data_IF_956099103830
#
_entry.id   IF_956099103830
#
_cell.length_a   1.000
_cell.length_b   1.000
_cell.length_c   1.000
_cell.angle_alpha   90.00
_cell.angle_beta   90.00
_cell.angle_gamma   90.00
#
_symmetry.space_group_name_H-M   'P 1'
#
loop_
_entity.id
_entity.type
_entity.pdbx_description
1 polymer ?
#
# COMPACT_ATOMS: atom_id res chain seq x y z
N UNK A 1 -40.27 38.74 24.97
CA UNK A 1 -40.10 37.84 23.89
C UNK A 1 -41.50 37.83 23.48
N UNK A 2 -41.53 38.35 22.01
CA UNK A 2 -42.84 38.42 21.70
C UNK A 2 -43.54 37.12 21.40
N UNK A 3 -44.70 36.68 21.47
CA UNK A 3 -45.02 35.30 21.25
C UNK A 3 -45.37 35.05 20.03
N UNK A 4 -45.46 35.56 18.88
CA UNK A 4 -44.56 35.30 17.12
C UNK A 4 -43.43 34.49 17.37
N UNK A 5 -42.30 35.01 17.92
CA UNK A 5 -41.08 34.68 17.80
C UNK A 5 -40.81 33.20 18.91
N UNK A 6 -41.35 33.00 19.71
CA UNK A 6 -41.77 31.52 19.99
C UNK A 6 -42.47 30.55 18.91
N UNK A 7 -43.21 30.71 18.62
CA UNK A 7 -43.87 29.88 17.98
C UNK A 7 -43.30 29.71 16.38
N UNK A 8 -42.57 31.01 15.52
CA UNK A 8 -41.12 30.59 15.17
C UNK A 8 -40.23 29.79 15.44
N UNK A 9 -39.80 29.56 17.10
CA UNK A 9 -38.79 28.64 16.90
C UNK A 9 -39.63 27.04 17.41
N UNK A 10 -40.79 27.53 17.88
CA UNK A 10 -41.37 25.78 17.78
C UNK A 10 -41.77 25.25 16.61
N UNK A 11 -42.02 26.37 15.70
CA UNK A 11 -42.18 25.46 14.16
C UNK A 11 -40.22 24.96 13.54
N UNK A 12 -39.41 25.68 13.56
CA UNK A 12 -37.98 25.50 13.18
C UNK A 12 -37.51 24.28 14.19
N UNK A 13 -38.22 23.81 15.67
CA UNK A 13 -37.69 22.62 16.32
C UNK A 13 -38.30 21.40 15.70
N UNK A 14 -39.94 21.77 15.22
CA UNK A 14 -40.46 20.56 14.67
C UNK A 14 -40.10 20.22 13.35
N UNK A 15 -39.86 21.31 12.30
CA UNK A 15 -39.68 20.88 10.89
C UNK A 15 -37.95 20.79 10.81
N UNK A 16 -37.05 21.79 11.31
CA UNK A 16 -36.15 21.77 11.10
C UNK A 16 -35.14 20.61 11.56
N UNK A 17 -35.62 20.30 12.83
CA UNK A 17 -34.80 19.29 13.84
C UNK A 17 -35.18 18.31 14.46
N UNK A 18 -36.79 18.02 14.54
CA UNK A 18 -37.31 16.49 14.79
C UNK A 18 -37.49 15.84 13.81
N UNK A 19 -38.64 16.58 12.87
CA UNK A 19 -38.61 15.35 11.75
C UNK A 19 -36.87 15.34 10.80
N UNK A 20 -35.74 16.05 10.78
CA UNK A 20 -34.76 15.47 10.41
C UNK A 20 -33.88 14.14 11.06
N UNK A 21 -34.15 14.62 12.58
CA UNK A 21 -33.93 14.04 13.32
C UNK A 21 -34.43 12.42 13.51
N UNK A 22 -35.87 12.40 12.99
CA UNK A 22 -36.33 10.87 12.96
C UNK A 22 -35.57 10.07 11.73
N UNK A 23 -35.95 10.86 10.77
CA UNK A 23 -35.15 10.41 9.62
C UNK A 23 -33.47 9.88 9.88
N UNK A 24 -32.83 10.64 10.65
CA UNK A 24 -31.09 10.51 10.71
C UNK A 24 -31.27 8.84 11.78
N UNK A 25 -32.40 8.90 13.32
CA UNK A 25 -32.54 7.53 13.19
C UNK A 25 -32.95 6.28 12.87
N UNK A 26 -33.96 6.65 11.95
CA UNK A 26 -33.92 5.19 10.94
C UNK A 26 -33.25 5.20 9.83
N UNK A 27 -32.09 5.76 9.49
CA UNK A 27 -31.19 5.64 8.86
C UNK A 27 -30.02 5.47 9.27
N UNK A 28 -29.64 5.49 10.15
CA UNK A 28 -28.79 4.81 11.30
C UNK A 28 -29.27 3.14 11.70
N UNK A 29 -30.65 2.80 12.23
CA UNK A 29 -31.15 1.30 12.09
C UNK A 29 -30.70 1.02 11.19
N UNK A 30 -30.77 1.27 9.88
CA UNK A 30 -30.75 0.59 8.76
C UNK A 30 -29.46 0.80 8.61
N UNK A 31 -28.58 1.55 8.67
CA UNK A 31 -26.40 1.24 8.52
C UNK A 31 -26.54 0.44 9.20
N UNK A 32 -26.72 0.06 10.67
CA UNK A 32 -26.39 -1.39 11.61
C UNK A 32 -26.91 -2.17 10.63
N UNK A 33 -27.72 -2.29 10.39
CA UNK A 33 -28.73 -3.86 10.22
C UNK A 33 -27.49 -4.15 8.50
N UNK A 34 -27.47 -3.37 7.64
CA UNK A 34 -26.56 -3.23 6.75
C UNK A 34 -25.26 -3.79 7.42
N UNK A 35 -24.42 -3.21 8.46
CA UNK A 35 -23.51 -3.72 8.78
C UNK A 35 -22.92 -4.74 9.49
N UNK A 36 -24.12 -5.61 10.46
CA UNK A 36 -24.28 -6.50 10.39
C UNK A 36 -24.62 -8.03 9.24
N UNK A 37 -25.07 -7.46 8.73
CA UNK A 37 -25.34 -8.34 6.97
C UNK A 37 -23.76 -8.40 6.59
N UNK A 38 -23.20 -7.44 6.32
CA UNK A 38 -21.86 -7.43 5.82
C UNK A 38 -21.03 -8.25 6.42
N UNK A 39 -20.72 -8.35 7.74
CA UNK A 39 -20.26 -9.10 8.59
C UNK A 39 -20.50 -10.57 8.38
N UNK A 40 -21.80 -10.78 8.07
CA UNK A 40 -22.24 -12.35 8.39
C UNK A 40 -21.91 -12.65 6.82
N UNK A 41 -21.71 -11.72 5.48
CA UNK A 41 -21.45 -12.08 4.66
C UNK A 41 -20.09 -12.55 3.85
N UNK A 42 -18.78 -11.62 5.19
CA UNK A 42 -17.50 -11.66 4.72
C UNK A 42 -17.41 -13.29 5.51
N UNK A 43 -17.75 -13.28 6.58
CA UNK A 43 -17.28 -14.86 7.49
C UNK A 43 -17.56 -15.78 6.18
N UNK A 44 -19.20 -15.92 5.73
CA UNK A 44 -19.26 -17.25 4.82
C UNK A 44 -18.51 -17.19 3.55
N UNK A 45 -18.04 -16.03 2.82
CA UNK A 45 -17.29 -16.10 1.65
C UNK A 45 -16.09 -16.70 1.87
N UNK A 46 -15.50 -16.23 3.08
CA UNK A 46 -13.85 -16.69 3.66
C UNK A 46 -14.12 -17.55 4.15
N UNK A 47 -14.74 -18.58 4.93
CA UNK A 47 -14.93 -19.86 5.16
C UNK A 47 -15.26 -20.69 3.76
N UNK A 48 -16.27 -20.04 2.89
CA UNK A 48 -16.30 -20.71 1.82
C UNK A 48 -15.08 -21.23 1.12
N UNK A 49 -14.52 -19.88 1.08
CA UNK A 49 -13.36 -19.95 0.12
C UNK A 49 -11.95 -20.36 0.55
N UNK A 50 -11.55 -20.68 2.01
CA UNK A 50 -11.24 -21.89 2.51
C UNK A 50 -11.50 -23.10 2.65
N UNK A 51 -12.29 -23.09 2.54
CA UNK A 51 -12.70 -24.93 2.06
C UNK A 51 -12.28 -25.56 0.63
N UNK A 52 -12.76 -24.22 -0.45
CA UNK A 52 -12.58 -24.61 -1.38
C UNK A 52 -11.24 -24.59 -1.92
N UNK A 53 -10.35 -23.60 -1.41
CA UNK A 53 -8.96 -23.86 -1.43
C UNK A 53 -8.52 -24.94 -0.64
N UNK A 54 -8.71 -25.67 0.21
CA UNK A 54 -8.30 -27.07 0.84
C UNK A 54 -8.69 -28.30 -0.15
N UNK A 55 -10.34 -28.21 -0.76
CA UNK A 55 -10.15 -29.25 -1.70
C UNK A 55 -9.39 -29.26 -2.72
N UNK A 56 -9.18 -28.19 -3.49
CA UNK A 56 -8.31 -28.03 -4.67
C UNK A 56 -6.59 -28.33 -4.47
N UNK A 57 -6.24 -28.06 -2.90
CA UNK A 57 -5.03 -28.58 -2.70
C UNK A 57 -4.82 -30.44 -2.86
N UNK A 58 -5.82 -30.62 -1.94
CA UNK A 58 -6.22 -32.20 -2.12
C UNK A 58 -6.04 -32.87 -3.44
N UNK A 59 -6.86 -32.30 -4.54
CA UNK A 59 -7.27 -32.44 -5.89
C UNK A 59 -5.71 -32.54 -6.72
N UNK A 60 -4.97 -31.18 -6.22
CA UNK A 60 -3.80 -30.89 -7.19
C UNK A 60 -2.84 -31.89 -6.28
N UNK A 61 -2.35 -32.35 -5.07
CA UNK A 61 -1.39 -33.50 -5.03
C UNK A 61 -2.01 -34.63 -5.32
N UNK A 62 -3.22 -35.28 -5.57
CA UNK A 62 -4.12 -36.04 -5.98
C UNK A 62 -3.64 -36.21 -7.29
N UNK A 63 -3.53 -35.44 -8.61
CA UNK A 63 -3.09 -35.22 -9.47
C UNK A 63 -1.86 -35.19 -10.24
N UNK A 64 -0.92 -34.72 -8.80
CA UNK A 64 0.65 -34.66 -8.88
C UNK A 64 0.88 -36.33 -8.99
N UNK A 65 0.47 -37.38 -7.92
CA UNK A 65 0.67 -38.81 -7.92
C UNK A 65 0.09 -39.89 -9.09
N UNK A 66 -0.83 -39.16 -9.77
CA UNK A 66 -1.27 -39.55 -10.65
C UNK A 66 -0.19 -39.55 -12.13
N UNK A 67 0.17 -38.35 -11.93
CA UNK A 67 0.87 -37.79 -13.12
C UNK A 67 2.06 -38.91 -14.24
N UNK A 68 2.33 -39.58 -13.09
CA UNK A 68 3.60 -40.39 -13.67
C UNK A 68 2.73 -41.75 -13.79
N UNK A 69 1.57 -42.12 -13.96
CA UNK A 69 0.74 -43.12 -14.47
C UNK A 69 -0.26 -43.26 -15.46
N UNK A 70 -0.71 -41.58 -16.21
CA UNK A 70 -1.70 -41.42 -17.08
C UNK A 70 -0.97 -41.55 -18.49
N UNK A 71 -1.85 -42.01 -18.91
CA UNK A 71 -1.85 -42.41 -20.86
C UNK A 71 -1.96 -40.65 -21.72
N UNK A 72 -1.11 -41.10 -23.05
CA UNK A 72 -0.84 -40.15 -23.50
C UNK A 72 -2.16 -39.62 -23.95
N UNK A 73 -3.56 -40.49 -23.90
CA UNK A 73 -4.73 -39.55 -24.35
C UNK A 73 -5.45 -38.59 -23.04
N UNK A 74 -4.95 -39.02 -22.03
CA UNK A 74 -5.61 -38.61 -20.70
C UNK A 74 -4.80 -37.26 -19.79
N UNK A 75 -3.47 -36.94 -20.63
CA UNK A 75 -2.72 -36.16 -20.37
C UNK A 75 -3.52 -34.76 -20.73
N UNK A 76 -4.34 -34.96 -22.08
CA UNK A 76 -4.65 -33.49 -22.71
C UNK A 76 -6.01 -32.91 -21.81
N UNK A 77 -6.56 -34.19 -20.84
CA UNK A 77 -7.88 -33.79 -19.95
C UNK A 77 -6.88 -33.24 -18.97
N UNK A 78 -6.16 -34.06 -18.14
CA UNK A 78 -5.26 -33.52 -16.78
C UNK A 78 -4.56 -32.04 -17.22
N UNK A 79 -4.15 -31.74 -18.09
CA UNK A 79 -3.67 -30.15 -18.32
C UNK A 79 -4.96 -29.26 -18.36
N UNK A 80 -6.46 -29.19 -18.97
CA UNK A 80 -7.31 -28.82 -18.58
C UNK A 80 -7.76 -28.68 -17.20
N UNK A 81 -7.63 -30.01 -16.56
CA UNK A 81 -8.08 -29.59 -15.01
C UNK A 81 -6.68 -29.18 -14.23
N UNK A 82 -5.62 -29.35 -14.54
CA UNK A 82 -4.76 -28.36 -13.97
C UNK A 82 -5.19 -26.71 -14.55
N UNK A 83 -5.31 -26.40 -15.65
CA UNK A 83 -5.51 -25.09 -15.69
C UNK A 83 -6.97 -24.41 -15.26
N UNK A 84 -7.80 -25.38 -15.14
CA UNK A 84 -9.39 -25.02 -14.33
C UNK A 84 -8.52 -24.34 -12.66
N UNK A 85 -7.92 -25.30 -12.15
CA UNK A 85 -7.04 -25.28 -11.04
C UNK A 85 -6.73 -23.74 -10.21
N UNK A 86 -5.54 -23.74 -11.58
CA UNK A 86 -4.96 -22.70 -11.58
C UNK A 86 -6.06 -21.32 -11.55
N UNK A 87 -7.14 -21.22 -12.32
CA UNK A 87 -7.74 -20.07 -12.74
C UNK A 87 -8.56 -20.01 -11.90
N UNK A 88 -9.25 -20.72 -11.07
CA UNK A 88 -10.08 -20.68 -9.85
C UNK A 88 -9.12 -20.12 -8.68
N UNK A 89 -7.77 -20.40 -8.84
CA UNK A 89 -6.83 -19.89 -7.65
C UNK A 89 -6.76 -18.75 -8.00
N UNK A 90 -6.40 -17.91 -8.97
CA UNK A 90 -6.84 -16.38 -9.75
C UNK A 90 -7.74 -15.83 -9.08
N UNK A 91 -9.22 -16.59 -8.99
CA UNK A 91 -10.64 -15.68 -8.99
C UNK A 91 -10.60 -15.78 -7.45
N UNK A 92 -10.26 -17.07 -6.83
CA UNK A 92 -10.22 -16.48 -4.75
C UNK A 92 -9.10 -15.50 -4.51
N UNK A 93 -8.25 -15.41 -5.52
CA UNK A 93 -7.21 -14.18 -4.84
C UNK A 93 -7.59 -12.91 -4.93
N UNK A 94 -8.93 -12.35 -6.21
CA UNK A 94 -9.68 -11.40 -6.56
C UNK A 94 -10.30 -11.23 -5.67
N UNK A 95 -11.14 -12.84 -4.96
CA UNK A 95 -12.23 -12.42 -3.79
C UNK A 95 -11.76 -11.75 -2.83
N UNK A 96 -10.66 -12.99 -2.31
CA UNK A 96 -9.94 -11.97 -1.27
C UNK A 96 -9.60 -11.01 -0.96
N UNK A 97 -9.11 -10.23 -1.86
CA UNK A 97 -8.77 -8.69 -2.39
C UNK A 97 -9.59 -7.97 -1.60
N UNK A 98 -11.22 -8.21 -1.52
CA UNK A 98 -12.05 -7.61 -0.71
C UNK A 98 -12.62 -8.19 0.77
N UNK A 99 -11.81 -9.29 1.11
CA UNK A 99 -11.92 -9.86 2.29
C UNK A 99 -11.62 -9.39 3.18
N UNK A 100 -11.67 -9.71 4.63
CA UNK A 100 -10.90 -9.42 5.66
C UNK A 100 -9.77 -10.34 5.60
N UNK A 101 -8.29 -9.91 5.46
CA UNK A 101 -7.17 -10.62 5.74
C UNK A 101 -6.56 -10.71 7.14
N UNK A 102 -6.19 -11.63 7.36
CA UNK A 102 -5.05 -11.67 8.66
C UNK A 102 -3.75 -10.87 8.32
N UNK A 103 -3.30 -10.22 9.37
CA UNK A 103 -2.35 -9.52 9.38
C UNK A 103 -1.17 -10.28 9.25
N UNK A 104 -0.19 -9.92 8.64
CA UNK A 104 1.35 -10.14 8.71
C UNK A 104 2.07 -10.04 10.06
N UNK A 105 3.06 -11.37 10.50
CA UNK A 105 3.47 -11.13 11.66
C UNK A 105 3.79 -10.01 12.52
N UNK A 106 4.56 -8.56 11.83
CA UNK A 106 4.88 -7.65 12.10
C UNK A 106 3.69 -7.12 12.56
N UNK A 107 2.90 -7.07 12.12
CA UNK A 107 1.45 -5.85 12.06
C UNK A 107 0.84 -6.47 12.74
N UNK A 108 0.45 -7.90 13.33
CA UNK A 108 -0.17 -8.20 14.09
C UNK A 108 0.62 -8.25 15.76
N UNK A 109 1.98 -7.91 15.34
CA UNK A 109 2.34 -7.47 16.76
C UNK A 109 2.48 -6.10 17.09
N UNK A 110 2.32 -5.19 16.12
CA UNK A 110 2.28 -3.68 16.35
C UNK A 110 1.16 -3.66 16.82
N UNK A 111 0.02 -3.93 16.03
CA UNK A 111 -1.61 -3.59 15.63
C UNK A 111 -2.12 -4.45 16.52
N UNK A 112 -2.16 -6.12 16.91
CA UNK A 112 -2.49 -6.95 17.49
C UNK A 112 -3.25 -7.63 16.29
N UNK A 113 -4.80 -7.75 16.87
CA UNK A 113 -5.79 -9.24 16.11
C UNK A 113 -6.91 -7.93 15.15
N UNK A 114 -6.48 -6.63 15.54
CA UNK A 114 -7.39 -5.86 14.76
C UNK A 114 -7.27 -6.00 13.10
N UNK A 115 -8.29 -5.54 12.27
CA UNK A 115 -8.56 -6.16 11.10
C UNK A 115 -8.19 -4.48 9.92
N UNK A 116 -6.95 -4.15 9.93
CA UNK A 116 -6.49 -3.18 8.68
C UNK A 116 -7.13 -3.12 7.34
N UNK A 117 -8.09 -4.21 6.77
CA UNK A 117 -8.40 -4.45 5.52
C UNK A 117 -9.05 -3.42 5.06
N UNK A 118 -8.79 -2.27 3.88
CA UNK A 118 -9.30 -1.40 3.34
C UNK A 118 -10.50 -2.34 2.31
N UNK A 119 -11.52 -2.56 2.09
CA UNK A 119 -12.45 -3.43 1.94
C UNK A 119 -12.93 -2.65 0.51
N UNK A 120 -13.18 -1.21 -0.01
CA UNK A 120 -13.43 -0.74 -0.99
C UNK A 120 -11.78 -0.01 -2.04
N UNK A 121 -11.88 -0.29 -3.36
CA UNK A 121 -10.87 0.49 -3.97
C UNK A 121 -10.38 1.73 -3.74
N UNK A 122 -11.46 2.49 -3.44
CA UNK A 122 -11.41 3.83 -3.38
C UNK A 122 -10.43 4.45 -1.89
N UNK A 123 -10.95 3.42 -0.82
CA UNK A 123 -9.81 3.35 0.48
C UNK A 123 -9.09 2.95 0.37
N UNK A 124 -8.41 2.14 -0.15
CA UNK A 124 -7.30 1.82 -0.87
C UNK A 124 -6.28 2.69 -1.37
N UNK A 125 -6.63 3.46 -2.16
CA UNK A 125 -6.29 4.37 -2.67
C UNK A 125 -6.23 5.52 -2.00
N UNK A 126 -6.96 6.00 -1.53
CA UNK A 126 -7.17 6.95 -0.77
C UNK A 126 -5.99 6.94 0.55
N UNK A 127 -6.23 5.86 1.20
CA UNK A 127 -5.13 5.22 2.27
C UNK A 127 -3.50 5.37 1.49
N UNK A 128 -3.25 5.37 0.51
CA UNK A 128 -1.97 5.25 -0.72
C UNK A 128 -1.72 6.55 -1.04
N UNK A 129 -2.46 7.62 -1.01
CA UNK A 129 -2.43 9.05 -1.44
C UNK A 129 -1.97 9.85 0.39
N UNK A 130 -2.73 9.71 0.97
CA UNK A 130 -2.33 9.94 2.71
C UNK A 130 -0.69 9.30 2.64
N UNK A 131 -0.59 8.27 2.44
CA UNK A 131 0.89 7.72 2.65
C UNK A 131 2.11 8.55 2.18
N UNK A 132 1.69 8.45 0.55
CA UNK A 132 2.72 9.36 -0.11
C UNK A 132 2.67 10.75 0.35
N UNK A 133 1.41 11.42 0.85
CA UNK A 133 2.12 12.73 1.06
C UNK A 133 2.49 12.78 2.49
N UNK A 134 2.05 11.94 3.27
CA UNK A 134 3.22 11.44 4.64
C UNK A 134 4.54 11.75 4.38
N UNK A 135 4.85 10.93 3.27
CA UNK A 135 6.54 10.24 3.16
C UNK A 135 7.23 11.62 2.52
N UNK A 136 6.30 12.77 1.37
CA UNK A 136 6.95 13.82 0.77
C UNK A 136 6.74 14.60 2.23
N UNK A 137 5.98 15.11 2.55
CA UNK A 137 5.79 16.24 3.74
C UNK A 137 7.05 15.73 4.66
N UNK A 138 7.46 14.75 5.34
CA UNK A 138 8.42 14.43 6.11
C UNK A 138 9.89 14.56 5.37
N UNK A 139 9.92 14.24 4.69
CA UNK A 139 10.68 14.48 3.36
C UNK A 139 11.57 15.74 3.34
N UNK A 140 10.43 16.88 3.11
CA UNK A 140 10.81 18.43 2.96
C UNK A 140 11.20 18.87 4.37
N UNK A 141 10.17 18.63 5.50
CA UNK A 141 10.87 18.98 6.86
C UNK A 141 12.56 18.19 7.51
N UNK A 142 12.68 17.05 7.17
CA UNK A 142 13.51 16.84 7.27
C UNK A 142 15.06 17.21 6.72
N UNK A 143 14.67 17.57 5.20
CA UNK A 143 15.72 18.20 4.28
C UNK A 143 15.98 19.73 4.73
N UNK A 144 14.88 20.46 5.22
CA UNK A 144 15.20 22.00 5.78
C UNK A 144 16.02 21.60 7.06
N UNK A 145 15.19 20.64 8.38
CA UNK A 145 16.10 20.72 9.65
C UNK A 145 17.54 19.82 9.30
N UNK A 146 17.71 19.37 8.66
CA UNK A 146 19.19 18.78 8.00
C UNK A 146 20.25 19.92 7.98
N UNK A 147 19.10 20.67 6.92
CA UNK A 147 20.15 21.48 6.53
C UNK A 147 20.46 22.77 7.87
N UNK A 148 19.27 23.27 8.65
CA UNK A 148 19.33 23.85 9.44
C UNK A 148 20.38 23.90 10.78
N UNK A 149 20.19 22.38 11.06
CA UNK A 149 21.10 21.44 12.08
C UNK A 149 22.56 21.70 11.62
N UNK A 150 22.97 21.47 10.50
CA UNK A 150 23.75 21.88 9.79
C UNK A 150 24.51 22.75 10.13
N UNK A 151 23.87 24.16 9.62
CA UNK A 151 24.59 25.47 8.83
C UNK A 151 25.01 26.37 10.19
N UNK A 152 23.28 26.43 10.80
CA UNK A 152 23.18 27.31 11.45
C UNK A 152 22.88 26.80 13.17
N UNK A 153 22.41 25.53 13.90
CA UNK A 153 22.40 25.51 15.12
C UNK A 153 23.28 24.13 15.22
N UNK A 154 24.39 23.85 16.06
CA UNK A 154 25.35 22.96 16.30
C UNK A 154 24.65 22.43 17.70
N UNK A 155 23.93 22.08 18.20
CA UNK A 155 23.48 21.58 19.60
C UNK A 155 23.28 20.01 19.41
N UNK A 156 23.90 19.53 20.75
CA UNK A 156 23.38 18.16 20.72
C UNK A 156 22.15 17.92 21.10
N UNK A 157 21.22 18.43 21.16
CA UNK A 157 19.91 18.85 21.61
C UNK A 157 19.49 18.73 20.70
N UNK A 158 19.65 19.65 19.21
CA UNK A 158 18.88 19.66 17.92
C UNK A 158 19.25 18.02 17.28
N UNK A 159 20.20 17.73 17.49
CA UNK A 159 20.67 16.54 16.92
C UNK A 159 19.87 15.45 17.30
N UNK A 160 19.30 15.67 18.83
CA UNK A 160 18.49 14.59 19.53
C UNK A 160 17.31 14.41 18.69
N UNK A 161 16.77 15.61 18.75
CA UNK A 161 15.37 16.30 18.04
C UNK A 161 15.43 15.66 17.02
N UNK A 162 16.45 15.62 15.91
CA UNK A 162 16.50 15.14 14.33
C UNK A 162 16.41 13.74 14.34
N UNK A 163 17.43 13.40 15.48
CA UNK A 163 17.05 11.31 15.32
C UNK A 163 16.52 11.07 15.78
N UNK A 164 15.52 11.89 16.70
CA UNK A 164 14.25 11.07 17.35
C UNK A 164 13.14 10.91 16.41
N UNK A 165 13.12 12.26 15.69
CA UNK A 165 12.03 12.15 14.36
C UNK A 165 12.70 11.30 13.50
N UNK A 166 13.71 10.86 13.35
CA UNK A 166 13.66 9.97 12.22
C UNK A 166 13.32 8.63 12.20
N UNK A 167 13.80 8.45 13.93
CA UNK A 167 13.33 7.21 14.38
C UNK A 167 11.78 7.34 14.07
N UNK A 168 11.02 7.91 14.56
CA UNK A 168 9.41 8.34 14.42
C UNK A 168 9.48 8.10 12.71
N UNK A 169 9.95 8.68 12.07
CA UNK A 169 9.49 8.40 10.65
C UNK A 169 9.38 7.42 10.62
N UNK A 170 10.91 6.30 10.48
CA UNK A 170 10.43 5.11 9.71
C UNK A 170 10.10 3.85 10.45
N UNK A 171 9.53 3.98 12.02
CA UNK A 171 8.61 3.25 12.36
C UNK A 171 7.13 3.75 11.88
N UNK A 172 6.83 5.05 11.55
CA UNK A 172 5.74 5.10 11.26
C UNK A 172 5.36 4.48 9.73
N UNK A 173 6.39 4.82 9.04
CA UNK A 173 6.53 4.43 7.67
C UNK A 173 6.54 2.82 7.68
N UNK A 174 7.33 1.81 8.57
CA UNK A 174 7.07 0.49 8.49
C UNK A 174 5.58 -0.28 9.04
N UNK A 175 4.98 0.67 9.93
CA UNK A 175 4.13 0.70 9.91
C UNK A 175 2.87 0.90 8.66
N UNK A 176 2.83 1.91 8.15
CA UNK A 176 2.01 2.40 6.92
C UNK A 176 2.42 1.71 5.69
N UNK A 177 3.59 1.31 5.30
CA UNK A 177 4.06 0.25 4.45
C UNK A 177 3.80 -1.05 4.43
N UNK A 178 3.61 -1.91 5.70
CA UNK A 178 3.16 -2.66 6.11
C UNK A 178 1.69 -2.92 6.22
N UNK A 179 0.65 -1.87 5.82
CA UNK A 179 -0.79 -1.91 6.14
C UNK A 179 -1.10 -1.98 4.54
N UNK A 180 -0.04 -1.48 3.98
CA UNK A 180 -0.44 -1.07 2.23
C UNK A 180 -0.23 -2.35 1.95
N UNK A 181 0.98 -3.16 2.01
CA UNK A 181 1.65 -4.59 1.54
C UNK A 181 0.21 -5.65 2.20
N UNK A 182 -0.38 -5.51 3.06
CA UNK A 182 -1.46 -6.51 3.73
C UNK A 182 -2.73 -5.93 2.52
N UNK A 183 -2.80 -4.59 2.33
CA UNK A 183 -3.97 -4.61 1.40
C UNK A 183 -3.69 -4.90 -0.20
N UNK A 184 -2.48 -5.18 -0.61
CA UNK A 184 -1.97 -5.64 -2.29
C UNK A 184 -1.12 -4.81 -2.68
N UNK A 185 -0.58 -3.85 -1.66
CA UNK A 185 0.90 -2.70 -2.52
C UNK A 185 2.01 -4.15 -2.61
N UNK A 186 2.40 -3.78 -3.56
CA UNK A 186 3.87 -4.77 -4.22
C UNK A 186 5.17 -3.30 -3.71
N UNK A 187 5.23 -3.85 -2.74
CA UNK A 187 6.80 -3.02 -1.98
C UNK A 187 7.23 -4.44 -1.98
N UNK A 188 9.08 -3.99 -2.04
CA UNK A 188 10.05 -5.18 -2.26
C UNK A 188 10.22 -5.68 -0.85
N UNK A 189 10.67 -6.33 -0.48
CA UNK A 189 10.92 -6.59 0.71
C UNK A 189 12.78 -6.21 1.27
N UNK A 190 13.37 -5.71 0.32
CA UNK A 190 14.75 -5.18 0.81
C UNK A 190 14.62 -3.87 1.16
N UNK A 191 13.59 -3.37 0.76
CA UNK A 191 13.18 -1.39 0.76
C UNK A 191 12.87 -1.28 2.46
N UNK A 192 11.50 -2.75 2.55
CA UNK A 192 11.33 -2.29 3.72
C UNK A 192 12.45 -2.71 5.20
N UNK A 193 13.57 -3.54 5.12
CA UNK A 193 14.47 -3.73 5.37
C UNK A 193 15.53 -2.61 5.80
N UNK A 194 15.91 -1.47 4.75
CA UNK A 194 16.40 -0.78 4.97
C UNK A 194 15.54 0.75 5.52
N UNK A 195 14.55 0.36 5.48
CA UNK A 195 13.49 1.24 6.96
C UNK A 195 14.10 0.66 8.61
N UNK A 196 14.08 -0.01 8.68
CA UNK A 196 13.96 -1.16 9.83
C UNK A 196 15.98 -0.55 10.45
N UNK A 197 16.65 -0.72 9.31
CA UNK A 197 18.10 -0.75 9.71
C UNK A 197 17.98 1.09 9.40
N UNK A 198 17.73 1.51 9.20
CA UNK A 198 18.03 3.37 9.58
C UNK A 198 17.20 3.87 10.53
N UNK A 199 15.94 3.21 10.80
CA UNK A 199 15.64 2.95 12.67
C UNK A 199 16.75 2.95 13.45
N UNK A 200 17.22 1.76 13.65
CA UNK A 200 18.30 1.18 14.19
C UNK A 200 19.20 2.15 14.48
N UNK A 201 19.97 2.35 13.48
CA UNK A 201 20.87 3.38 13.32
C UNK A 201 20.44 5.25 13.74
N UNK A 202 19.25 5.57 13.76
CA UNK A 202 19.03 7.14 13.64
C UNK A 202 19.26 6.80 15.85
N UNK A 203 18.15 5.63 15.90
CA UNK A 203 18.57 5.36 17.19
C UNK A 203 19.94 5.15 17.90
N UNK A 204 20.62 4.28 17.95
CA UNK A 204 22.77 4.24 17.90
C UNK A 204 22.53 5.54 17.93
N UNK A 205 22.50 6.58 16.93
CA UNK A 205 23.16 7.91 17.14
C UNK A 205 22.46 8.68 17.57
N UNK A 206 20.98 8.42 17.98
CA UNK A 206 20.81 9.29 19.23
C UNK A 206 20.86 9.28 20.58
N UNK A 207 21.12 7.56 21.32
CA UNK A 207 21.75 7.40 22.39
C UNK A 207 22.98 7.48 22.20
N UNK A 208 24.12 7.62 21.33
CA UNK A 208 25.44 8.47 21.46
C UNK A 208 25.64 9.32 22.28
N UNK A 209 26.63 9.15 23.35
CA UNK A 209 27.28 9.56 23.86
C UNK A 209 27.75 10.95 23.51
N UNK A 210 27.81 12.16 24.33
CA UNK A 210 28.40 13.33 23.78
C UNK A 210 29.90 13.34 23.52
N UNK A 211 30.95 13.16 22.62
CA UNK A 211 32.09 13.31 22.83
C UNK A 211 32.82 13.54 21.30
N UNK A 212 34.33 13.68 21.18
CA UNK A 212 35.23 13.86 20.34
C UNK A 212 34.76 13.52 19.14
N UNK A 213 34.30 11.86 19.08
CA UNK A 213 34.06 10.84 18.06
C UNK A 213 32.85 11.14 17.85
N UNK A 214 31.67 11.32 18.26
CA UNK A 214 30.52 12.35 18.06
C UNK A 214 31.01 13.34 17.23
N UNK A 215 31.57 14.41 17.52
CA UNK A 215 31.90 15.41 16.77
C UNK A 215 32.29 15.46 15.55
N UNK A 216 33.05 14.52 15.59
CA UNK A 216 34.06 14.39 13.97
C UNK A 216 32.93 13.51 13.28
N UNK A 217 32.33 12.92 13.54
CA UNK A 217 31.44 12.45 12.66
C UNK A 217 29.86 13.04 12.23
N UNK A 218 29.53 14.09 13.02
CA UNK A 218 28.33 14.60 12.99
C UNK A 218 28.12 15.25 11.53
N UNK A 219 29.31 15.80 11.48
CA UNK A 219 28.90 16.91 9.99
C UNK A 219 28.70 15.98 8.80
N UNK A 220 29.20 14.82 9.11
CA UNK A 220 29.00 13.43 7.60
C UNK A 220 27.83 13.03 8.01
N UNK A 221 27.15 12.95 8.78
CA UNK A 221 26.22 12.41 9.02
C UNK A 221 24.93 13.19 9.05
N UNK A 222 24.66 14.84 9.25
CA UNK A 222 24.35 15.77 8.81
C UNK A 222 24.25 15.70 7.19
N UNK A 223 25.27 15.82 6.86
CA UNK A 223 25.33 15.64 5.01
C UNK A 223 25.03 14.68 4.45
N UNK A 224 24.79 13.35 5.40
CA UNK A 224 24.23 12.48 4.29
C UNK A 224 22.99 12.49 4.54
N UNK A 225 22.57 12.62 5.56
CA UNK A 225 21.02 12.71 5.99
C UNK A 225 20.38 13.90 4.98
N UNK A 226 20.79 15.07 4.93
CA UNK A 226 20.37 16.01 4.03
C UNK A 226 20.46 15.53 2.83
N UNK A 227 21.29 14.63 2.33
CA UNK A 227 21.47 14.49 0.44
C UNK A 227 20.31 13.22 0.29
N UNK A 228 20.34 12.26 2.23
CA UNK A 228 19.42 11.32 1.31
C UNK A 228 18.26 11.65 1.17
N UNK A 229 17.26 12.50 2.30
CA UNK A 229 16.58 13.65 2.12
C UNK A 229 16.21 14.46 0.53
N UNK A 230 17.50 14.98 -0.34
CA UNK A 230 17.06 15.32 -0.93
C UNK A 230 16.88 14.59 -2.15
N UNK A 231 17.79 13.48 -2.20
CA UNK A 231 17.22 12.17 -3.84
C UNK A 231 15.59 11.60 -3.00
N UNK A 232 15.39 11.20 -1.81
CA UNK A 232 14.30 11.21 -1.70
C UNK A 232 12.84 12.06 -2.27
N UNK A 233 13.43 13.38 -2.23
CA UNK A 233 12.18 14.37 -2.85
C UNK A 233 11.91 14.12 -4.14
N UNK A 234 13.45 13.91 -4.96
CA UNK A 234 13.78 13.81 -6.40
C UNK A 234 13.21 12.59 -7.07
N UNK A 235 13.00 11.02 -6.11
CA UNK A 235 12.62 9.68 -6.03
C UNK A 235 11.11 10.14 -5.98
N UNK A 236 10.29 10.58 -5.30
CA UNK A 236 9.24 10.99 -5.50
C UNK A 236 8.98 11.79 -6.76
N UNK A 237 9.03 12.79 -6.79
CA UNK A 237 8.44 13.94 -7.99
C UNK A 237 8.77 13.00 -9.38
N UNK A 238 10.02 12.49 -9.31
CA UNK A 238 9.99 11.59 -10.74
C UNK A 238 9.01 10.27 -10.72
N UNK A 239 8.54 9.76 -9.75
CA UNK A 239 7.87 8.72 -9.77
C UNK A 239 6.26 8.66 -9.77
N UNK A 240 5.98 9.91 -9.21
CA UNK A 240 4.98 10.68 -9.26
C UNK A 240 4.35 11.17 -10.80
N UNK A 241 5.39 11.65 -11.29
CA UNK A 241 5.00 11.88 -12.52
C UNK A 241 5.07 10.99 -13.80
N UNK A 242 5.64 9.88 -13.43
CA UNK A 242 5.39 8.37 -14.17
C UNK A 242 4.03 7.81 -13.67
N UNK A 243 3.61 7.80 -12.75
CA UNK A 243 2.40 6.96 -11.94
C UNK A 243 1.23 7.81 -12.97
N UNK A 244 1.50 9.29 -12.78
CA UNK A 244 0.66 10.14 -13.54
C UNK A 244 0.21 10.02 -14.89
N UNK A 245 1.32 9.37 -15.76
CA UNK A 245 1.59 9.62 -17.07
C UNK A 245 0.80 8.15 -17.52
N UNK A 246 1.35 7.38 -16.72
CA UNK A 246 0.65 5.73 -16.80
C UNK A 246 -0.85 5.75 -16.31
N UNK A 247 -0.96 6.43 -15.39
CA UNK A 247 -2.76 6.84 -14.81
C UNK A 247 -3.58 7.03 -16.18
N UNK A 248 -2.85 8.06 -17.13
CA UNK A 248 -3.77 8.98 -17.81
C UNK A 248 -3.76 7.95 -19.62
N UNK A 249 -3.14 6.79 -19.30
CA UNK A 249 -2.60 6.45 -20.41
C UNK A 249 -3.63 4.89 -20.40
N UNK A 250 -4.10 5.01 -19.10
CA UNK A 250 -4.93 3.25 -19.12
C UNK A 250 -4.29 1.95 -18.57
N UNK A 251 -2.71 1.89 -18.87
CA UNK A 251 -2.41 0.94 -19.01
C UNK A 251 -1.84 0.17 -17.15
N UNK A 252 -2.84 0.56 -16.56
CA UNK A 252 -1.91 0.47 -15.17
C UNK A 252 -2.97 -0.25 -14.37
N UNK A 253 -2.81 -1.08 -13.62
CA UNK A 253 -3.17 -1.85 -12.35
C UNK A 253 -2.95 -1.12 -11.15
N UNK A 254 -3.86 -0.48 -10.38
CA UNK A 254 -4.49 0.42 -9.54
C UNK A 254 -3.61 0.49 -7.72
N UNK A 255 -3.02 -0.24 -8.05
CA UNK A 255 -2.20 -0.34 -6.50
C UNK A 255 -0.51 -0.57 -6.56
N UNK A 256 0.08 0.23 -7.83
CA UNK A 256 1.32 0.11 -8.12
C UNK A 256 2.35 1.09 -7.01
N UNK A 257 2.99 0.29 -6.43
CA UNK A 257 4.06 1.62 -5.37
C UNK A 257 4.64 3.35 -6.34
N UNK A 258 5.11 3.91 -5.85
CA UNK A 258 5.98 4.72 -6.66
C UNK A 258 7.18 4.16 -6.67
N UNK A 259 7.59 3.75 -5.54
CA UNK A 259 9.10 3.31 -5.66
C UNK A 259 9.40 2.18 -6.51
N UNK A 260 8.99 1.64 -7.34
CA UNK A 260 8.97 0.24 -8.08
C UNK A 260 9.53 0.00 -9.57
N UNK A 261 9.12 1.20 -9.94
CA UNK A 261 9.13 1.03 -12.06
C UNK A 261 9.71 2.03 -12.66
N UNK A 262 10.91 2.80 -12.52
CA UNK A 262 11.22 4.00 -13.24
C UNK A 262 12.56 3.32 -13.40
N UNK A 263 13.23 3.02 -12.35
CA UNK A 263 14.77 2.05 -12.69
C UNK A 263 14.67 0.65 -14.18
N UNK A 264 13.80 -0.25 -13.79
CA UNK A 264 13.45 -1.40 -14.29
C UNK A 264 12.70 -1.90 -15.48
N UNK A 265 11.70 -0.87 -15.61
CA UNK A 265 10.81 -1.21 -16.68
C UNK A 265 11.09 -0.28 -17.87
N UNK A 266 12.00 0.93 -18.19
CA UNK A 266 12.56 1.63 -19.02
C UNK A 266 13.65 0.54 -19.80
N UNK A 267 14.25 -0.31 -19.24
CA UNK A 267 15.38 -1.94 -19.80
C UNK A 267 14.39 -2.04 -20.24
N UNK A 268 12.87 -2.86 -20.17
CA UNK A 268 12.42 -4.18 -20.92
C UNK A 268 11.39 -3.76 -21.91
N UNK A 269 11.08 -2.28 -21.89
CA UNK A 269 9.89 -2.26 -22.70
C UNK A 269 10.85 -1.82 -23.84
N UNK A 270 12.39 -1.53 -24.17
CA UNK A 270 12.68 -0.64 -25.32
C UNK A 270 13.33 -2.17 -25.70
N UNK A 271 13.49 -2.96 -25.80
CA UNK A 271 13.77 -4.45 -25.70
C UNK A 271 12.92 -5.43 -26.92
N UNK A 272 11.91 -5.40 -26.77
CA UNK A 272 10.29 -5.71 -27.62
C UNK A 272 9.40 -5.28 -28.86
N UNK A 273 9.96 -3.81 -28.55
CA UNK A 273 9.34 -2.65 -29.81
C UNK A 273 9.92 -2.15 -30.22
N UNK A 274 11.03 -2.58 -31.27
CA UNK A 274 11.09 -2.06 -32.55
C UNK A 274 12.27 -3.16 -33.31
N UNK A 275 11.56 -4.18 -34.18
CA UNK A 275 11.92 -4.15 -35.77
C UNK A 275 10.64 -4.58 -36.68
N UNK A 276 10.33 -3.46 -37.33
CA UNK A 276 9.71 -3.51 -38.34
C UNK A 276 10.09 -4.79 -39.55
N UNK A 277 9.24 -5.36 -39.99
CA UNK A 277 9.19 -6.28 -41.11
C UNK A 277 9.14 -5.27 -42.15
N UNK A 278 10.41 -5.47 -43.00
CA UNK A 278 10.56 -5.27 -44.35
C UNK A 278 9.61 -5.75 -45.24
N UNK A 279 8.40 -5.96 -45.75
CA UNK A 279 7.89 -6.46 -46.39
C UNK A 279 8.53 -6.25 -48.13
N UNK A 280 9.09 -7.23 -48.49
CA UNK A 280 9.90 -6.66 -49.87
C UNK A 280 8.51 -6.78 -51.18
N UNK A 281 8.25 -6.20 -51.10
CA UNK A 281 7.27 -6.15 -52.43
C UNK A 281 8.02 -6.44 -53.68
N UNK A 282 7.90 -7.98 -54.20
CA UNK A 282 8.13 -8.49 -55.36
C UNK A 282 7.57 -7.79 -56.48
N UNK A 283 7.99 -7.12 -57.45
CA UNK A 283 7.54 -6.44 -58.51
C UNK A 283 8.26 -7.60 -60.24
N UNK A 284 7.74 -8.48 -60.49
CA UNK A 284 8.05 -8.98 -61.85
C UNK A 284 8.08 -8.09 -62.72
N UNK A 285 8.76 -8.07 -64.00
CA UNK A 285 8.69 -7.48 -65.34
C UNK A 285 8.77 -5.67 -65.59
N UNK A 286 9.60 -5.27 -66.58
CA UNK A 286 10.31 -5.83 -67.29
C UNK A 286 11.70 -5.02 -67.42
#
# INVERSE_FOLDING_TARGET
>A
MNSATFNDCLRDWEEELQDPYQQLQETHKLYKQKLEELSKLQGNCSSSIARQKKKLKELSEGLRKCKSSVKEEEKNELNKLQNLIKERQSTFFEMEAFLPKENGLYLRLVLGNVNVTLLSKQAKFAYKDEYEKFKLYLTIILLILSFTFRFFLNSRVTDAVFNFLLVWYYCTLTIRESILINNGSRIKGWWVLNHYISTFLSGVILTWPDGVMYHMFRNQYMSFCMFQSFVQFLQYYYQSGCLYRLRSLGERHTMDLTVVLAAFQCTYTISSSQRPAVQRVAGDHV
#
